data_IF_818776103535
#
_entry.id   IF_818776103535
#
_cell.length_a   1.000
_cell.length_b   1.000
_cell.length_c   1.000
_cell.angle_alpha   90.00
_cell.angle_beta   90.00
_cell.angle_gamma   90.00
#
_symmetry.space_group_name_H-M   'P 1'
#
loop_
_entity.id
_entity.type
_entity.pdbx_description
1 polymer ?
#
# COMPACT_ATOMS: atom_id res chain seq x y z
N UNK A 1 -20.87 -15.08 -42.55
CA UNK A 1 -20.85 -15.36 -41.32
C UNK A 1 -19.69 -16.28 -40.57
N UNK A 2 -18.61 -15.33 -40.00
CA UNK A 2 -17.81 -16.06 -39.42
C UNK A 2 -18.09 -16.54 -37.76
N UNK A 3 -18.00 -17.53 -37.64
CA UNK A 3 -18.21 -18.09 -36.51
C UNK A 3 -16.83 -17.88 -35.05
N UNK A 4 -16.43 -17.05 -34.17
CA UNK A 4 -15.95 -16.85 -33.29
C UNK A 4 -16.08 -17.98 -32.37
N UNK A 5 -15.31 -19.26 -32.54
CA UNK A 5 -14.94 -20.06 -31.36
C UNK A 5 -14.01 -19.44 -29.82
N UNK A 6 -15.57 -19.17 -29.20
CA UNK A 6 -14.38 -18.15 -27.55
C UNK A 6 -14.03 -19.76 -26.69
N UNK A 7 -12.76 -19.72 -27.15
CA UNK A 7 -12.08 -20.55 -26.17
C UNK A 7 -12.69 -20.84 -24.74
N UNK A 8 -12.68 -22.15 -24.23
CA UNK A 8 -13.25 -22.25 -22.50
C UNK A 8 -12.00 -21.52 -21.66
N UNK A 9 -12.17 -20.26 -21.23
CA UNK A 9 -11.64 -19.51 -19.99
C UNK A 9 -11.92 -20.24 -18.93
N UNK A 10 -10.82 -21.40 -18.39
CA UNK A 10 -11.33 -21.94 -16.91
C UNK A 10 -10.72 -20.63 -16.62
N UNK A 11 -11.53 -20.27 -15.35
CA UNK A 11 -10.96 -19.14 -14.42
C UNK A 11 -9.88 -19.69 -13.28
N UNK A 12 -8.74 -20.20 -14.02
CA UNK A 12 -7.57 -19.84 -12.52
C UNK A 12 -7.71 -19.23 -12.01
N UNK A 13 -7.75 -19.46 -10.40
CA UNK A 13 -7.78 -18.06 -9.63
C UNK A 13 -6.62 -17.42 -9.85
N UNK A 14 -7.06 -15.38 -9.75
CA UNK A 14 -5.91 -14.84 -9.92
C UNK A 14 -5.02 -14.78 -9.06
N UNK A 15 -3.78 -15.44 -10.21
CA UNK A 15 -2.08 -14.91 -9.36
C UNK A 15 -2.05 -13.84 -8.85
N UNK A 16 -2.80 -13.27 -8.30
CA UNK A 16 -2.42 -12.27 -7.06
C UNK A 16 -1.40 -12.84 -5.95
N UNK A 17 0.14 -11.96 -5.92
CA UNK A 17 1.08 -12.56 -5.24
C UNK A 17 0.36 -11.81 -3.80
N UNK A 18 1.25 -12.82 -2.59
CA UNK A 18 0.98 -12.68 -1.22
C UNK A 18 1.15 -11.21 -0.66
N UNK A 19 0.95 -10.25 -0.67
CA UNK A 19 0.60 -9.14 0.31
C UNK A 19 1.43 -8.57 1.67
N UNK A 20 2.39 -8.30 1.40
CA UNK A 20 3.37 -8.74 2.63
C UNK A 20 3.38 -7.84 3.87
N UNK A 21 2.57 -6.39 2.95
CA UNK A 21 2.58 -5.20 4.17
C UNK A 21 1.35 -4.56 3.44
N UNK A 22 0.52 -3.92 4.82
CA UNK A 22 -0.39 -3.10 4.88
C UNK A 22 -0.72 -2.18 5.84
N UNK A 23 0.26 -1.88 6.58
CA UNK A 23 0.37 -0.93 7.50
C UNK A 23 1.15 0.13 7.37
N UNK A 24 0.86 1.36 8.03
CA UNK A 24 2.29 2.53 7.51
C UNK A 24 2.98 2.26 7.53
N UNK A 25 3.96 3.19 6.51
CA UNK A 25 5.11 3.03 7.48
C UNK A 25 5.73 3.99 7.52
N UNK A 26 6.37 4.34 9.20
CA UNK A 26 6.09 6.07 9.60
C UNK A 26 7.84 5.73 10.27
N UNK A 27 9.01 6.32 10.19
CA UNK A 27 10.08 6.38 10.72
C UNK A 27 11.05 5.05 10.46
N UNK A 28 10.92 4.63 9.24
CA UNK A 28 11.28 3.06 9.09
C UNK A 28 10.89 1.95 9.69
N UNK A 29 9.76 2.28 11.09
CA UNK A 29 8.97 1.18 11.11
C UNK A 29 7.50 1.20 10.12
N UNK A 30 6.68 0.27 9.86
CA UNK A 30 5.29 -0.40 10.26
C UNK A 30 4.34 -0.45 11.33
N UNK A 31 3.68 0.60 11.21
CA UNK A 31 2.79 0.95 12.38
C UNK A 31 1.00 0.66 11.96
N UNK A 32 0.46 0.29 12.59
CA UNK A 32 -1.47 0.46 12.41
C UNK A 32 -1.41 2.25 12.57
N UNK A 33 -2.71 2.55 11.95
CA UNK A 33 -3.01 3.80 11.61
C UNK A 33 -3.58 3.80 13.23
N UNK A 34 -3.26 5.55 14.28
CA UNK A 34 -3.59 5.85 15.13
C UNK A 34 -5.26 5.65 15.53
N UNK A 35 -6.40 5.48 14.41
CA UNK A 35 -7.59 5.65 14.47
C UNK A 35 -8.21 4.21 14.27
N UNK A 36 -6.66 2.74 14.44
CA UNK A 36 -7.11 1.99 13.90
C UNK A 36 -8.07 1.24 12.88
N UNK A 37 -8.41 2.25 11.66
CA UNK A 37 -8.88 1.95 10.59
C UNK A 37 -9.07 1.59 9.36
N UNK A 38 -9.07 0.37 8.67
CA UNK A 38 -8.60 0.08 7.62
C UNK A 38 -9.29 -0.07 6.21
N UNK A 39 -9.40 -0.35 4.90
CA UNK A 39 -10.26 -0.44 4.35
C UNK A 39 -9.53 -1.34 3.28
N UNK A 40 -10.76 -2.23 2.37
CA UNK A 40 -10.29 -2.82 1.42
C UNK A 40 -9.72 -2.20 0.21
N UNK A 41 -8.53 -2.76 -0.62
CA UNK A 41 -7.97 -2.25 -1.97
C UNK A 41 -8.67 -3.60 -2.43
N UNK A 42 -9.48 -3.36 -3.72
CA UNK A 42 -10.51 -3.93 -4.72
C UNK A 42 -9.67 -4.46 -5.88
N UNK A 43 -9.71 -5.18 -6.16
CA UNK A 43 -9.35 -5.34 -7.90
C UNK A 43 -10.48 -4.96 -8.98
N UNK A 44 -10.21 -4.04 -9.70
CA UNK A 44 -11.14 -3.70 -10.69
C UNK A 44 -11.72 -4.63 -11.62
N UNK A 45 -10.72 -5.80 -12.05
CA UNK A 45 -11.17 -6.87 -12.76
C UNK A 45 -12.25 -7.98 -12.62
N UNK A 46 -12.24 -7.93 -10.88
CA UNK A 46 -12.87 -9.25 -10.56
C UNK A 46 -14.02 -8.72 -9.21
N UNK A 47 -13.39 -7.45 -8.59
CA UNK A 47 -14.28 -6.59 -7.80
C UNK A 47 -14.26 -7.74 -6.68
N UNK A 48 -13.00 -8.44 -6.54
CA UNK A 48 -12.83 -9.41 -4.95
C UNK A 48 -11.58 -8.23 -4.01
N UNK A 49 -11.57 -8.52 -3.04
CA UNK A 49 -10.76 -7.37 -1.99
C UNK A 49 -9.43 -8.21 -2.41
N UNK A 50 -8.09 -7.14 -2.56
CA UNK A 50 -6.73 -7.60 -2.73
C UNK A 50 -6.37 -8.20 -1.29
N UNK A 51 -6.26 -7.23 -0.21
CA UNK A 51 -5.87 -6.89 0.90
C UNK A 51 -6.54 -5.98 1.82
N UNK A 52 -6.75 -6.11 3.17
CA UNK A 52 -7.25 -4.89 3.92
C UNK A 52 -6.16 -4.13 4.41
N UNK A 53 -5.81 -2.67 4.24
CA UNK A 53 -5.27 -1.77 4.60
C UNK A 53 -5.30 -0.82 5.19
N UNK A 54 -4.32 -0.39 6.20
CA UNK A 54 -4.60 0.84 7.25
C UNK A 54 -4.82 2.47 6.73
N UNK A 55 -6.08 2.84 7.29
CA UNK A 55 -6.40 4.24 6.88
C UNK A 55 -5.88 5.31 7.49
N UNK A 56 -4.95 5.79 6.81
CA UNK A 56 -3.98 6.69 7.92
C UNK A 56 -5.34 7.97 7.71
N UNK A 57 -5.16 8.59 9.09
CA UNK A 57 -6.29 9.71 9.63
C UNK A 57 -4.44 11.00 9.73
N UNK A 58 -5.41 11.99 10.10
CA UNK A 58 -4.70 13.34 10.54
C UNK A 58 -3.70 12.97 11.22
N UNK A 59 -3.68 12.37 12.14
CA UNK A 59 -3.21 12.44 13.43
C UNK A 59 -1.66 11.52 12.95
N UNK A 60 -1.86 10.38 11.95
CA UNK A 60 -0.62 9.66 11.05
C UNK A 60 0.15 10.60 10.25
N UNK A 61 -0.28 10.92 9.64
CA UNK A 61 0.02 12.43 8.87
C UNK A 61 0.98 13.33 9.66
N UNK A 62 0.76 13.73 10.74
CA UNK A 62 1.31 14.45 11.69
C UNK A 62 1.90 13.82 12.49
N UNK A 63 2.33 12.62 12.68
CA UNK A 63 3.52 11.97 13.07
C UNK A 63 4.76 11.26 11.69
N UNK A 64 3.99 11.05 10.11
CA UNK A 64 5.01 11.21 9.60
C UNK A 64 5.62 12.02 9.01
N UNK A 65 4.98 13.64 9.21
CA UNK A 65 5.48 14.78 9.12
C UNK A 65 6.84 15.60 9.37
N UNK A 66 6.30 14.99 11.37
CA UNK A 66 7.41 15.04 12.17
C UNK A 66 8.71 14.10 11.91
N UNK A 67 8.51 12.73 11.53
CA UNK A 67 10.05 11.71 11.75
C UNK A 67 10.16 12.64 10.56
N UNK A 68 9.84 12.56 9.11
CA UNK A 68 10.34 13.24 7.90
C UNK A 68 11.19 14.87 8.21
N UNK A 69 10.33 15.95 8.80
CA UNK A 69 11.08 16.63 9.94
C UNK A 69 11.76 16.29 10.42
N UNK A 70 12.10 15.67 11.13
CA UNK A 70 13.71 15.14 12.06
C UNK A 70 14.68 14.62 11.39
N UNK A 71 14.04 13.90 9.85
CA UNK A 71 15.35 12.84 9.23
C UNK A 71 15.65 14.09 8.31
N UNK A 72 15.46 15.65 7.97
CA UNK A 72 15.47 16.28 7.28
C UNK A 72 16.36 17.36 7.73
N UNK A 73 15.92 17.92 9.12
CA UNK A 73 16.68 18.65 9.84
C UNK A 73 18.14 18.18 10.87
N UNK A 74 17.59 17.22 11.37
CA UNK A 74 19.18 16.48 12.19
C UNK A 74 19.34 15.06 11.20
N UNK A 75 18.87 14.56 10.54
CA UNK A 75 19.37 12.92 10.23
C UNK A 75 20.20 13.23 8.94
N UNK A 76 21.01 11.63 8.43
CA UNK A 76 22.11 11.93 8.34
C UNK A 76 21.79 12.38 6.44
N UNK A 77 20.71 11.71 5.86
CA UNK A 77 20.31 12.07 4.66
C UNK A 77 20.78 13.46 3.73
N UNK A 78 19.87 14.48 4.52
CA UNK A 78 20.54 15.65 4.04
C UNK A 78 21.65 15.87 3.64
N UNK A 79 22.39 15.39 4.38
CA UNK A 79 23.77 15.51 4.86
C UNK A 79 24.89 14.45 3.31
N UNK A 80 24.28 13.41 3.23
CA UNK A 80 24.52 12.63 2.03
C UNK A 80 24.98 12.83 1.00
N UNK A 81 26.26 13.03 0.37
CA UNK A 81 26.55 13.06 -1.17
C UNK A 81 25.40 12.96 -1.96
N UNK A 82 25.26 13.47 -2.83
CA UNK A 82 23.97 13.09 -3.65
C UNK A 82 24.59 12.05 -5.21
N UNK A 83 26.11 11.57 -5.05
CA UNK A 83 26.52 11.26 -6.09
C UNK A 83 26.73 9.47 -6.03
#
# INVERSE_FOLDING_TARGET
MASLSNGNHHPSPPDVPAVKFTKLFINGQFVDSVSGKTFESIDPRSGKAIATIAEGAKDDIDLAVKAAREAFDSGPWPRLPGS
#
